data_IF_675426023190
#
_entry.id   IF_675426023190
#
_cell.length_a   1.000
_cell.length_b   1.000
_cell.length_c   1.000
_cell.angle_alpha   90.00
_cell.angle_beta   90.00
_cell.angle_gamma   90.00
#
_symmetry.space_group_name_H-M   'P 1'
#
loop_
_entity.id
_entity.type
_entity.pdbx_description
1 polymer ?
#
# COMPACT_ATOMS: atom_id res chain seq x y z
N UNK A 1 10.56 57.03 2.26
CA UNK A 1 11.86 57.24 1.47
C UNK A 1 12.91 56.78 2.09
N UNK A 2 13.80 55.94 1.64
CA UNK A 2 14.51 54.96 1.90
C UNK A 2 16.27 55.40 1.96
N UNK A 3 16.69 55.30 2.86
CA UNK A 3 18.21 56.27 3.14
C UNK A 3 18.96 55.08 3.19
N UNK A 4 20.29 54.81 2.20
CA UNK A 4 21.43 54.29 2.74
C UNK A 4 22.48 54.53 3.00
N UNK A 5 22.28 54.47 3.96
CA UNK A 5 23.90 54.75 5.06
C UNK A 5 25.02 53.53 4.83
N UNK A 6 26.06 53.79 3.77
CA UNK A 6 27.13 52.79 3.93
C UNK A 6 28.47 52.94 4.81
N UNK A 7 28.62 51.97 5.48
CA UNK A 7 29.47 51.58 6.47
C UNK A 7 30.78 50.91 5.71
N UNK A 8 32.06 51.60 5.99
CA UNK A 8 33.53 51.07 5.53
C UNK A 8 34.01 50.46 6.39
N UNK A 9 34.14 49.03 6.00
CA UNK A 9 35.25 48.29 6.63
C UNK A 9 36.80 48.32 6.33
N UNK A 10 37.34 48.51 7.29
CA UNK A 10 38.99 49.14 6.99
C UNK A 10 39.79 47.40 6.94
N UNK A 11 40.55 47.21 6.48
CA UNK A 11 41.70 46.21 6.25
C UNK A 11 42.84 47.07 6.71
N UNK A 12 43.45 46.78 7.70
CA UNK A 12 44.49 47.52 8.28
C UNK A 12 45.88 47.47 7.39
N UNK A 13 46.45 48.77 6.98
CA UNK A 13 48.02 48.96 6.51
C UNK A 13 47.99 50.47 7.20
N UNK A 14 48.98 50.63 8.03
CA UNK A 14 49.87 51.62 8.01
C UNK A 14 49.89 52.98 6.81
N UNK A 15 49.03 54.19 7.03
CA UNK A 15 49.31 55.08 6.01
C UNK A 15 48.94 56.44 7.47
N UNK A 16 49.36 57.24 7.77
CA UNK A 16 49.08 58.19 8.70
C UNK A 16 48.33 59.34 7.93
N UNK A 17 48.80 59.57 6.67
CA UNK A 17 47.60 60.76 6.25
C UNK A 17 46.53 60.19 5.40
N UNK A 18 46.45 59.22 5.08
CA UNK A 18 44.97 58.51 4.57
C UNK A 18 43.83 58.05 5.71
N UNK A 19 44.59 57.70 7.03
CA UNK A 19 43.59 57.05 7.42
C UNK A 19 42.47 58.57 8.31
N UNK A 20 43.15 59.56 8.06
CA UNK A 20 42.10 60.89 8.26
C UNK A 20 40.88 61.21 7.85
N UNK A 21 41.09 60.67 6.16
CA UNK A 21 40.52 61.01 5.09
C UNK A 21 39.26 59.79 5.49
N UNK A 22 39.52 58.83 6.25
CA UNK A 22 38.32 58.07 6.70
C UNK A 22 37.86 58.19 7.44
N UNK A 23 38.81 57.97 8.52
CA UNK A 23 38.07 58.98 10.22
C UNK A 23 36.89 59.88 10.07
N UNK A 24 37.16 60.63 9.37
CA UNK A 24 36.48 62.13 8.85
C UNK A 24 35.34 61.90 8.19
N UNK A 25 35.53 60.53 7.18
CA UNK A 25 34.09 60.62 6.50
C UNK A 25 33.02 59.68 7.10
N UNK A 26 34.05 58.70 8.00
CA UNK A 26 33.20 57.59 8.98
C UNK A 26 32.41 58.80 9.98
N UNK A 27 32.84 59.54 10.82
CA UNK A 27 32.47 61.34 10.86
C UNK A 27 31.33 61.98 10.52
N UNK A 28 30.76 61.23 9.18
CA UNK A 28 29.99 62.24 8.40
C UNK A 28 30.93 63.68 8.03
N UNK A 29 31.74 64.26 8.20
CA UNK A 29 32.49 64.90 7.60
C UNK A 29 32.36 65.10 5.66
N UNK A 30 32.08 65.66 5.62
CA UNK A 30 32.29 66.23 3.88
C UNK A 30 34.02 65.95 3.30
N UNK A 31 34.22 64.62 2.58
CA UNK A 31 35.35 64.06 2.18
C UNK A 31 35.09 64.01 0.46
N UNK A 32 36.25 64.67 0.06
CA UNK A 32 36.00 64.69 -1.49
C UNK A 32 35.91 63.58 -2.11
N UNK A 33 35.01 63.24 -3.08
CA UNK A 33 34.53 61.80 -3.86
C UNK A 33 35.74 61.52 -4.67
N UNK A 34 36.67 62.45 -4.85
CA UNK A 34 37.94 62.15 -6.28
C UNK A 34 38.69 61.02 -5.10
N UNK A 35 39.24 61.82 -3.85
CA UNK A 35 39.69 60.89 -2.30
C UNK A 35 39.29 59.51 -2.46
N UNK A 36 37.63 59.55 -1.83
CA UNK A 36 36.86 58.21 -1.92
C UNK A 36 37.12 57.12 -3.20
N UNK A 37 36.96 57.65 -4.10
CA UNK A 37 37.12 57.05 -5.16
C UNK A 37 38.78 56.46 -5.29
N UNK A 38 39.87 57.25 -5.04
CA UNK A 38 41.23 56.58 -5.54
C UNK A 38 41.55 55.93 -4.20
N UNK A 39 40.46 55.78 -2.72
CA UNK A 39 40.74 54.55 -2.22
C UNK A 39 39.97 53.14 -2.79
N UNK A 40 38.99 53.96 -3.01
CA UNK A 40 38.23 52.39 -3.68
C UNK A 40 39.67 51.59 -5.02
N UNK A 41 39.93 52.37 -5.65
CA UNK A 41 40.44 51.69 -7.23
C UNK A 41 41.54 50.99 -6.24
N UNK A 42 42.24 51.00 -5.28
CA UNK A 42 43.36 50.66 -4.50
C UNK A 42 43.18 49.88 -3.30
N UNK A 43 41.79 49.34 -3.34
CA UNK A 43 41.04 48.41 -2.35
C UNK A 43 41.16 49.20 -0.88
N UNK A 44 41.64 49.80 -0.56
CA UNK A 44 41.94 50.68 0.85
C UNK A 44 40.47 50.20 1.38
N UNK A 45 38.99 50.77 1.05
CA UNK A 45 38.43 50.91 1.60
C UNK A 45 37.19 49.92 0.31
N UNK A 46 36.23 49.33 1.10
CA UNK A 46 34.88 49.04 0.10
C UNK A 46 33.71 49.25 1.12
N UNK A 47 33.18 49.72 -0.38
CA UNK A 47 31.22 50.25 0.24
C UNK A 47 30.43 49.11 0.91
N UNK A 48 29.95 48.97 2.46
CA UNK A 48 28.70 48.06 2.10
C UNK A 48 27.94 48.71 2.24
N UNK A 49 26.77 48.32 0.98
CA UNK A 49 25.26 48.65 1.86
C UNK A 49 24.77 48.32 3.10
N UNK A 50 24.12 49.11 3.41
CA UNK A 50 23.65 48.60 5.15
C UNK A 50 21.84 49.74 4.51
N UNK A 51 21.38 48.60 5.09
CA UNK A 51 19.84 48.85 4.86
C UNK A 51 19.48 49.09 6.48
N UNK A 52 18.54 49.84 6.63
CA UNK A 52 18.03 50.74 7.56
C UNK A 52 16.41 51.02 7.31
N UNK A 53 15.49 50.55 8.11
CA UNK A 53 14.15 50.91 8.00
C UNK A 53 14.14 51.91 9.00
N UNK A 54 13.32 53.23 8.62
CA UNK A 54 12.80 53.92 9.29
C UNK A 54 11.31 53.74 9.47
N UNK A 55 11.17 54.04 10.79
CA UNK A 55 9.35 53.29 11.40
C UNK A 55 8.86 54.94 11.96
N UNK A 56 7.67 54.89 11.02
CA UNK A 56 6.79 55.75 11.53
C UNK A 56 5.19 55.55 12.07
N UNK A 57 4.51 56.08 13.20
CA UNK A 57 3.45 56.10 12.84
C UNK A 57 2.42 55.90 11.93
N UNK A 58 2.14 55.28 11.71
CA UNK A 58 0.87 54.77 10.55
C UNK A 58 -0.64 55.59 11.09
N UNK A 59 -1.52 56.01 9.86
CA UNK A 59 -2.76 55.95 10.07
C UNK A 59 -3.66 55.31 11.16
N UNK A 60 -3.40 54.33 11.30
CA UNK A 60 -4.08 52.96 12.17
C UNK A 60 -2.87 52.73 13.27
N UNK A 61 -2.01 53.29 13.65
CA UNK A 61 -1.62 53.68 14.90
C UNK A 61 -2.21 53.22 16.16
N UNK A 62 -2.45 52.66 17.34
CA UNK A 62 -2.59 52.73 18.37
C UNK A 62 -1.33 52.31 19.44
N UNK A 63 -1.52 53.33 20.42
CA UNK A 63 -0.73 52.75 21.54
C UNK A 63 -1.02 51.00 22.35
N UNK A 64 -2.02 50.45 22.31
CA UNK A 64 -1.81 49.25 22.55
C UNK A 64 -2.82 48.42 21.52
N UNK A 65 -2.41 47.32 21.20
CA UNK A 65 -3.20 46.57 19.77
C UNK A 65 -4.23 46.23 20.15
N UNK A 66 -5.21 46.48 19.14
CA UNK A 66 -6.54 46.02 19.61
C UNK A 66 -6.88 44.08 19.52
N UNK A 67 -7.05 43.64 20.55
CA UNK A 67 -7.65 42.33 20.38
C UNK A 67 -8.88 41.35 19.74
N UNK A 68 -8.37 41.00 18.32
CA UNK A 68 -10.05 40.31 17.30
C UNK A 68 -10.17 39.43 18.04
N UNK A 69 -11.38 38.75 18.28
CA UNK A 69 -11.32 37.24 18.32
C UNK A 69 -11.14 36.75 16.56
N UNK A 70 -10.68 35.83 16.56
CA UNK A 70 -10.57 35.05 15.33
C UNK A 70 -11.42 33.39 15.16
N UNK A 71 -12.17 33.22 16.41
CA UNK A 71 -12.89 32.14 16.71
C UNK A 71 -14.34 32.51 17.39
N UNK A 72 -15.40 32.12 16.65
CA UNK A 72 -16.68 32.09 18.05
C UNK A 72 -16.48 30.65 18.76
N UNK A 73 -16.46 30.63 19.55
CA UNK A 73 -16.45 29.50 20.88
C UNK A 73 -17.69 29.49 21.09
N UNK A 74 -18.12 27.93 21.70
CA UNK A 74 -19.53 27.46 21.99
C UNK A 74 -19.32 28.46 23.26
N UNK A 75 -18.36 28.60 24.48
CA UNK A 75 -18.50 29.77 25.35
C UNK A 75 -19.27 30.93 25.50
N UNK A 76 -18.22 31.60 24.26
CA UNK A 76 -18.46 33.08 23.58
C UNK A 76 -20.17 32.68 23.48
N UNK A 77 -20.74 31.80 22.63
CA UNK A 77 -22.22 31.24 22.30
C UNK A 77 -23.16 31.13 23.33
N UNK A 78 -22.65 30.63 24.40
CA UNK A 78 -23.76 30.07 25.85
C UNK A 78 -23.25 31.46 26.57
N UNK A 79 -22.63 32.44 26.88
CA UNK A 79 -23.10 33.52 27.70
C UNK A 79 -23.39 34.76 26.82
N UNK A 80 -23.48 34.84 25.47
CA UNK A 80 -23.91 35.73 24.90
C UNK A 80 -22.94 36.83 24.79
N UNK A 81 -21.66 36.83 25.09
CA UNK A 81 -20.49 37.90 24.93
C UNK A 81 -20.22 37.93 23.21
N UNK A 82 -20.69 37.56 22.44
CA UNK A 82 -20.18 37.30 21.20
C UNK A 82 -20.88 38.59 20.48
N UNK A 83 -21.63 39.09 20.74
CA UNK A 83 -22.19 40.65 20.69
C UNK A 83 -21.21 41.47 20.46
N UNK A 84 -20.19 41.69 21.69
CA UNK A 84 -19.65 42.86 22.35
C UNK A 84 -17.65 42.12 21.74
N UNK A 85 -17.69 41.12 21.17
CA UNK A 85 -16.30 41.06 20.34
C UNK A 85 -16.01 41.47 18.89
N UNK A 86 -15.22 42.22 18.76
CA UNK A 86 -14.43 42.51 17.42
C UNK A 86 -13.66 41.54 16.90
N UNK A 87 -14.75 40.66 15.75
CA UNK A 87 -13.94 39.61 14.96
C UNK A 87 -13.08 40.07 14.03
N UNK A 88 -11.81 39.59 13.42
CA UNK A 88 -10.98 39.62 12.99
C UNK A 88 -11.04 39.79 11.41
N UNK A 89 -11.50 40.69 9.88
CA UNK A 89 -11.68 40.21 9.27
C UNK A 89 -11.81 38.72 8.14
N UNK A 90 -12.08 37.91 7.66
CA UNK A 90 -11.96 36.72 7.12
C UNK A 90 -11.45 37.16 5.62
N UNK A 91 -10.38 36.74 5.47
CA UNK A 91 -9.48 36.90 4.43
C UNK A 91 -9.77 35.92 3.36
N UNK A 92 -10.92 35.64 2.40
CA UNK A 92 -11.10 35.02 1.23
C UNK A 92 -10.20 34.68 0.34
N UNK A 93 -9.01 35.31 0.25
CA UNK A 93 -8.19 35.38 -1.00
C UNK A 93 -6.69 35.10 -0.16
N UNK A 94 -6.91 34.62 0.85
CA UNK A 94 -5.73 34.20 1.73
C UNK A 94 -5.60 32.55 1.01
N UNK A 95 -4.14 32.43 0.27
CA UNK A 95 -3.99 30.79 -0.62
C UNK A 95 -3.55 30.20 0.46
N UNK A 96 -4.05 29.11 1.09
CA UNK A 96 -3.07 27.90 1.94
C UNK A 96 -1.78 28.07 1.25
N UNK A 97 -1.15 27.23 2.08
CA UNK A 97 0.09 26.25 1.83
C UNK A 97 -0.40 25.40 0.54
N UNK A 98 0.23 25.48 -0.20
CA UNK A 98 0.30 24.43 -1.55
C UNK A 98 0.31 23.05 -0.89
N UNK A 99 -0.47 22.42 -0.65
CA UNK A 99 -0.55 20.63 -0.42
C UNK A 99 0.09 20.18 -1.48
N UNK A 100 1.62 19.70 -1.73
CA UNK A 100 2.05 18.68 -2.75
C UNK A 100 1.24 17.38 -3.04
N UNK A 101 0.68 17.22 -3.58
CA UNK A 101 0.03 15.72 -4.20
C UNK A 101 1.31 15.06 -4.31
N UNK A 102 1.04 14.00 -4.56
CA UNK A 102 1.74 12.20 -4.29
C UNK A 102 1.02 11.72 -5.11
N UNK A 103 1.56 10.38 -6.40
CA UNK A 103 1.62 9.67 -6.58
C UNK A 103 1.35 8.27 -6.22
N UNK A 104 0.21 7.65 -6.70
CA UNK A 104 -0.28 6.23 -5.23
C UNK A 104 0.94 5.20 -5.95
N UNK A 105 1.44 4.34 -4.14
CA UNK A 105 2.73 3.60 -4.16
C UNK A 105 2.53 2.62 -5.75
N UNK A 106 3.43 2.18 -5.70
CA UNK A 106 3.43 1.02 -6.80
C UNK A 106 2.63 -0.01 -6.81
N UNK A 107 2.55 -0.35 -5.85
CA UNK A 107 1.88 -1.56 -5.71
C UNK A 107 0.30 -1.31 -5.70
N UNK A 108 -0.14 -0.21 -5.27
CA UNK A 108 -1.53 0.38 -5.76
C UNK A 108 -1.99 0.93 -7.07
N UNK A 109 -0.55 0.85 -7.69
CA UNK A 109 -0.64 0.79 -8.92
C UNK A 109 -1.24 -0.44 -10.25
N UNK A 110 -0.39 -1.40 -9.84
CA UNK A 110 -0.13 -2.58 -10.33
C UNK A 110 -1.61 -2.94 -9.56
N UNK A 111 -2.33 -3.28 -8.69
CA UNK A 111 -3.14 -3.32 -7.74
C UNK A 111 -4.46 -2.93 -8.77
N UNK A 112 -4.47 -1.77 -9.08
CA UNK A 112 -5.28 -1.06 -10.11
C UNK A 112 -5.06 -1.36 -11.37
N UNK A 113 -4.73 -1.84 -11.99
CA UNK A 113 -4.11 -2.28 -13.69
C UNK A 113 -4.86 -4.25 -13.53
N UNK A 114 -4.39 -4.38 -12.56
CA UNK A 114 -4.78 -6.00 -12.53
C UNK A 114 -6.10 -6.08 -12.26
N UNK A 115 -7.03 -5.43 -11.23
CA UNK A 115 -8.12 -5.09 -10.69
C UNK A 115 -8.72 -4.66 -12.10
N UNK A 116 -7.92 -3.51 -13.35
CA UNK A 116 -9.38 -3.41 -14.47
C UNK A 116 -9.14 -4.91 -15.06
N UNK A 117 -8.36 -5.41 -15.45
CA UNK A 117 -7.94 -6.88 -16.24
C UNK A 117 -9.08 -7.57 -15.90
N UNK A 118 -8.93 -7.77 -14.65
CA UNK A 118 -10.43 -8.92 -14.05
C UNK A 118 -11.50 -8.58 -14.36
N UNK A 119 -11.81 -7.22 -14.44
CA UNK A 119 -12.94 -6.48 -14.71
C UNK A 119 -13.73 -6.34 -16.09
N UNK A 120 -12.86 -6.29 -16.62
CA UNK A 120 -12.51 -6.37 -18.49
C UNK A 120 -12.86 -7.81 -19.13
N UNK A 121 -12.37 -8.70 -17.91
CA UNK A 121 -12.56 -10.51 -18.64
C UNK A 121 -13.66 -10.45 -17.65
N UNK A 122 -15.04 -9.67 -17.09
CA UNK A 122 -15.98 -10.18 -16.36
C UNK A 122 -16.05 -11.00 -15.07
N UNK A 123 -15.16 -10.52 -14.23
CA UNK A 123 -14.86 -11.22 -12.42
C UNK A 123 -15.43 -9.96 -11.92
N UNK A 124 -16.19 -10.57 -11.00
CA UNK A 124 -16.23 -10.28 -10.06
C UNK A 124 -15.96 -9.74 -8.20
N UNK A 125 -15.51 -8.73 -7.77
CA UNK A 125 -14.52 -8.45 -6.73
C UNK A 125 -14.95 -9.16 -5.39
N UNK A 126 -14.09 -9.95 -4.84
CA UNK A 126 -14.91 -10.30 -3.33
C UNK A 126 -15.17 -9.78 -2.70
N UNK A 127 -15.28 -9.64 -1.48
CA UNK A 127 -15.19 -8.87 -0.24
C UNK A 127 -13.95 -9.35 0.50
N UNK A 128 -12.65 -8.63 0.63
CA UNK A 128 -11.65 -9.25 1.66
C UNK A 128 -11.45 -8.11 2.89
N UNK A 129 -12.10 -7.95 3.42
CA UNK A 129 -12.10 -6.55 4.28
C UNK A 129 -11.76 -7.58 6.36
N UNK A 130 -12.00 -8.91 5.43
CA UNK A 130 -11.76 -9.30 7.40
C UNK A 130 -10.53 -10.26 6.92
N UNK A 131 -9.71 -10.16 8.22
CA UNK A 131 -8.28 -10.64 7.90
C UNK A 131 -7.87 -11.47 9.12
N UNK A 132 -8.58 -11.04 9.73
CA UNK A 132 -9.64 -12.41 10.87
C UNK A 132 -9.71 -13.40 10.20
N UNK A 133 -9.56 -14.94 10.05
CA UNK A 133 -10.33 -16.34 9.95
C UNK A 133 -10.33 -17.10 10.88
N UNK A 134 -11.26 -18.15 10.76
CA UNK A 134 -11.15 -19.77 11.39
C UNK A 134 -10.82 -20.28 10.66
N UNK A 135 -9.85 -21.48 11.18
CA UNK A 135 -8.90 -22.22 10.91
C UNK A 135 -9.80 -23.14 10.18
N UNK A 136 -11.18 -23.30 10.45
CA UNK A 136 -11.71 -24.06 9.41
C UNK A 136 -12.16 -23.66 7.98
N UNK A 137 -12.09 -22.48 8.08
CA UNK A 137 -12.44 -21.73 6.40
C UNK A 137 -11.21 -21.76 5.86
N UNK A 138 -10.08 -21.01 6.82
CA UNK A 138 -8.68 -21.23 6.45
C UNK A 138 -8.19 -22.27 5.45
N UNK A 139 -8.12 -23.37 6.91
CA UNK A 139 -7.92 -24.53 5.97
C UNK A 139 -8.94 -26.13 5.52
N UNK A 140 -9.83 -26.56 6.77
CA UNK A 140 -10.67 -27.36 6.68
C UNK A 140 -11.45 -27.37 5.71
N UNK A 141 -11.93 -26.32 5.25
CA UNK A 141 -13.11 -25.87 4.47
C UNK A 141 -12.06 -26.58 3.01
N UNK A 142 -10.93 -26.14 2.98
CA UNK A 142 -9.79 -26.68 1.79
C UNK A 142 -9.29 -28.04 1.48
N UNK A 143 -9.75 -28.50 2.20
CA UNK A 143 -9.69 -29.93 2.21
C UNK A 143 -8.45 -30.46 2.42
N UNK A 144 -7.53 -29.52 3.43
CA UNK A 144 -6.45 -29.40 4.53
C UNK A 144 -5.70 -30.48 5.67
N UNK A 145 -5.52 -30.77 5.41
CA UNK A 145 -5.12 -31.81 6.79
C UNK A 145 -4.99 -31.12 8.00
N UNK A 146 -5.36 -31.24 9.23
CA UNK A 146 -4.99 -30.87 10.34
C UNK A 146 -3.56 -30.93 10.55
N UNK A 147 -3.23 -31.95 10.35
CA UNK A 147 -1.47 -32.43 10.72
C UNK A 147 -0.64 -31.38 9.48
N UNK A 148 -1.10 -30.88 8.55
CA UNK A 148 -0.33 -30.27 7.53
C UNK A 148 0.78 -29.41 7.96
N UNK A 149 1.62 -29.16 7.99
CA UNK A 149 2.85 -28.61 8.70
C UNK A 149 2.30 -26.94 7.89
N UNK A 150 1.78 -26.03 7.08
CA UNK A 150 1.16 -24.78 7.15
C UNK A 150 0.24 -24.28 8.08
N UNK A 151 0.18 -25.51 8.92
CA UNK A 151 -1.43 -25.02 9.80
C UNK A 151 -0.46 -24.62 11.22
N UNK A 152 1.35 -25.15 11.13
CA UNK A 152 1.68 -25.08 12.48
C UNK A 152 2.14 -23.18 13.00
N UNK A 153 2.31 -22.89 14.17
CA UNK A 153 2.23 -21.94 14.64
C UNK A 153 3.65 -21.15 14.06
N UNK A 154 4.62 -21.75 13.42
CA UNK A 154 5.74 -21.61 12.86
C UNK A 154 5.70 -20.42 11.36
N UNK A 155 4.27 -20.87 10.56
CA UNK A 155 3.99 -20.59 9.37
C UNK A 155 3.12 -19.61 9.80
N UNK A 156 1.84 -19.74 10.63
CA UNK A 156 0.61 -19.39 10.67
C UNK A 156 0.79 -18.41 12.11
N UNK A 157 -0.17 -17.09 11.82
CA UNK A 157 -0.69 -16.04 12.82
C UNK A 157 -1.52 -16.90 13.55
N UNK A 158 -1.99 -16.97 14.80
CA UNK A 158 -2.82 -17.64 15.50
C UNK A 158 -2.81 -16.30 16.78
N UNK A 159 -4.32 -16.26 16.30
CA UNK A 159 -4.80 -14.99 17.78
C UNK A 159 -4.65 -15.47 18.98
N UNK A 160 -4.50 -14.74 20.21
CA UNK A 160 -4.72 -15.05 21.29
C UNK A 160 -6.11 -14.45 22.39
N UNK A 161 -6.65 -13.58 21.74
CA UNK A 161 -7.75 -12.58 21.70
C UNK A 161 -8.71 -12.22 20.81
N UNK A 162 -9.80 -12.69 19.93
CA UNK A 162 -10.65 -13.80 20.69
C UNK A 162 -9.61 -14.84 19.97
N UNK A 163 -9.41 -16.02 20.98
CA UNK A 163 -8.42 -17.32 20.04
C UNK A 163 -9.32 -18.51 19.38
N UNK A 164 -10.66 -18.21 19.55
CA UNK A 164 -11.53 -18.85 18.86
C UNK A 164 -12.47 -18.13 18.40
N UNK A 165 -12.78 -19.14 17.04
CA UNK A 165 -14.74 -18.49 16.86
C UNK A 165 -15.75 -19.49 17.29
N UNK A 166 -16.85 -18.30 17.68
CA UNK A 166 -18.37 -19.13 18.02
C UNK A 166 -19.65 -19.29 16.99
N UNK A 167 -19.09 -18.79 15.58
CA UNK A 167 -19.93 -19.21 14.87
C UNK A 167 -19.29 -19.76 13.41
N UNK A 168 -19.55 -20.87 13.08
CA UNK A 168 -19.32 -21.90 12.02
C UNK A 168 -20.76 -22.91 11.78
N UNK A 169 -20.85 -22.72 9.90
CA UNK A 169 -22.28 -23.38 10.32
C UNK A 169 -22.35 -25.09 9.99
N UNK A 170 -22.60 -25.53 11.30
CA UNK A 170 -22.46 -26.98 11.86
C UNK A 170 -22.49 -27.89 10.48
N UNK A 171 -23.59 -27.72 10.21
CA UNK A 171 -24.32 -28.42 8.93
C UNK A 171 -22.78 -28.70 7.98
N UNK A 172 -22.07 -27.89 7.83
CA UNK A 172 -21.54 -27.64 6.45
C UNK A 172 -19.91 -28.48 7.30
N UNK A 173 -19.80 -27.89 8.69
CA UNK A 173 -18.60 -28.84 9.74
C UNK A 173 -18.71 -30.01 9.42
N UNK A 174 -19.53 -30.31 9.91
CA UNK A 174 -20.38 -31.82 9.56
C UNK A 174 -19.59 -32.90 8.99
N UNK A 175 -20.51 -31.97 7.18
CA UNK A 175 -20.12 -32.53 6.42
C UNK A 175 -18.01 -32.76 5.95
N UNK A 176 -17.65 -31.70 5.94
CA UNK A 176 -15.78 -31.02 6.30
C UNK A 176 -15.18 -32.54 6.90
N UNK A 177 -16.17 -32.50 8.20
CA UNK A 177 -15.24 -33.14 9.19
C UNK A 177 -15.47 -34.87 8.68
N UNK A 178 -16.34 -35.24 8.44
CA UNK A 178 -16.98 -36.97 7.46
C UNK A 178 -15.84 -37.12 6.24
N UNK A 179 -15.57 -35.71 5.86
CA UNK A 179 -15.35 -36.02 4.24
C UNK A 179 -13.26 -35.94 4.78
N UNK A 180 -12.70 -35.35 5.64
CA UNK A 180 -11.53 -35.66 6.37
C UNK A 180 -11.48 -37.04 7.30
N UNK A 181 -12.57 -37.17 7.70
CA UNK A 181 -12.20 -38.59 8.62
C UNK A 181 -12.01 -40.04 7.19
N UNK A 182 -13.54 -39.57 6.36
CA UNK A 182 -13.55 -41.31 5.86
C UNK A 182 -14.01 -40.94 4.19
N UNK A 183 -13.57 -39.64 3.99
CA UNK A 183 -13.82 -39.74 2.32
C UNK A 183 -15.30 -38.92 1.98
N UNK A 184 -14.90 -39.44 0.81
CA UNK A 184 -16.81 -39.52 0.28
C UNK A 184 -15.49 -39.06 -1.45
N UNK A 185 -16.92 -38.84 -2.28
CA UNK A 185 -16.73 -38.43 -3.53
C UNK A 185 -15.66 -38.76 -5.00
N UNK A 186 -15.06 -39.90 -4.10
CA UNK A 186 -13.73 -40.65 -4.89
C UNK A 186 -12.81 -40.66 -3.70
N UNK A 187 -13.04 -40.31 -2.97
CA UNK A 187 -11.36 -40.03 -1.76
C UNK A 187 -11.55 -40.71 -1.43
N UNK A 188 -10.81 -41.18 -0.53
CA UNK A 188 -10.57 -41.86 0.81
C UNK A 188 -10.29 -41.56 2.18
N UNK A 189 -10.07 -39.95 1.85
CA UNK A 189 -9.75 -38.74 3.28
C UNK A 189 -8.52 -38.74 3.64
N UNK A 190 -8.62 -38.35 4.87
CA UNK A 190 -7.02 -38.55 5.64
C UNK A 190 -7.15 -40.14 6.51
N UNK A 191 -7.84 -40.25 7.09
CA UNK A 191 -8.48 -41.47 7.64
C UNK A 191 -7.57 -40.95 9.24
N UNK A 192 -7.80 -39.64 10.03
CA UNK A 192 -7.60 -39.12 11.03
C UNK A 192 -8.53 -38.62 12.23
N UNK A 193 -8.19 -38.91 13.23
CA UNK A 193 -9.13 -37.71 13.85
C UNK A 193 -9.78 -36.43 13.84
N UNK A 194 -10.57 -35.83 13.11
CA UNK A 194 -10.74 -34.13 12.83
C UNK A 194 -11.16 -33.93 14.13
N UNK A 195 -10.13 -33.14 14.66
CA UNK A 195 -10.62 -31.72 15.69
C UNK A 195 -11.39 -31.04 15.80
N UNK A 196 -12.47 -30.49 16.56
CA UNK A 196 -13.64 -29.16 16.68
C UNK A 196 -12.33 -28.31 17.13
N UNK A 197 -11.93 -28.43 17.94
CA UNK A 197 -11.06 -27.09 18.65
C UNK A 197 -10.12 -26.97 17.71
N UNK A 198 -9.03 -27.40 16.76
CA UNK A 198 -8.53 -26.80 15.68
C UNK A 198 -8.99 -26.35 14.69
N UNK A 199 -10.15 -26.42 14.57
CA UNK A 199 -10.79 -25.73 13.13
C UNK A 199 -11.46 -24.80 13.62
N UNK A 200 -11.31 -24.50 15.17
CA UNK A 200 -12.56 -23.30 15.79
C UNK A 200 -10.81 -22.26 15.70
N UNK A 201 -9.47 -22.48 16.03
CA UNK A 201 -8.77 -21.44 16.49
C UNK A 201 -8.73 -20.09 15.17
N UNK A 202 -8.75 -19.20 15.64
CA UNK A 202 -8.49 -17.97 14.96
C UNK A 202 -6.94 -17.57 14.58
N UNK A 203 -7.28 -16.86 13.57
CA UNK A 203 -5.60 -16.87 12.70
C UNK A 203 -5.83 -15.39 11.98
N UNK A 204 -4.90 -15.26 11.36
CA UNK A 204 -4.20 -13.88 10.21
C UNK A 204 -4.20 -14.79 8.90
N UNK A 205 -5.28 -14.41 7.97
CA UNK A 205 -5.82 -15.65 6.99
C UNK A 205 -4.20 -15.78 6.54
N UNK A 206 -3.70 -16.92 5.86
CA UNK A 206 -2.81 -17.69 4.96
C UNK A 206 -2.97 -16.93 3.55
N UNK A 207 -4.23 -17.15 2.98
CA UNK A 207 -4.36 -16.56 1.87
C UNK A 207 -5.71 -16.54 1.39
N UNK A 208 -6.14 -15.73 0.22
CA UNK A 208 -7.54 -15.32 0.18
C UNK A 208 -8.44 -16.41 -0.16
N UNK A 209 -7.77 -17.42 -0.68
CA UNK A 209 -8.60 -18.63 -0.47
C UNK A 209 -9.55 -19.12 0.46
N UNK A 210 -9.47 -18.52 1.62
CA UNK A 210 -10.45 -18.55 2.63
C UNK A 210 -11.35 -17.85 2.22
N UNK A 211 -11.47 -16.45 1.48
CA UNK A 211 -12.78 -15.70 1.06
C UNK A 211 -13.31 -16.82 0.06
N UNK A 212 -12.25 -17.29 -0.62
CA UNK A 212 -13.09 -18.01 -1.86
C UNK A 212 -13.86 -19.05 -2.06
N UNK A 213 -13.82 -19.84 -0.39
CA UNK A 213 -14.50 -20.78 0.64
C UNK A 213 -15.67 -20.28 0.54
N UNK A 214 -15.79 -18.93 1.53
CA UNK A 214 -17.05 -18.39 1.50
C UNK A 214 -17.95 -17.97 0.94
N UNK A 215 -17.40 -17.58 -0.49
CA UNK A 215 -17.94 -17.41 -1.40
C UNK A 215 -18.87 -18.04 -2.00
N UNK A 216 -17.97 -18.98 -2.10
CA UNK A 216 -18.33 -20.72 -2.43
C UNK A 216 -19.48 -21.60 -2.44
N UNK A 217 -19.43 -21.42 -1.44
CA UNK A 217 -20.62 -21.61 0.14
C UNK A 217 -21.71 -21.08 -0.04
N UNK A 218 -21.69 -19.65 0.30
CA UNK A 218 -22.58 -18.87 0.12
C UNK A 218 -23.25 -19.23 -1.44
N UNK A 219 -22.45 -19.18 -2.55
CA UNK A 219 -23.16 -20.13 -3.81
C UNK A 219 -23.88 -21.02 -3.60
N UNK A 220 -23.44 -21.77 -2.85
CA UNK A 220 -24.21 -23.28 -3.26
C UNK A 220 -25.25 -23.09 -2.24
N UNK A 221 -26.06 -22.05 -1.49
CA UNK A 221 -27.06 -22.03 -0.43
C UNK A 221 -28.36 -21.30 -1.70
N UNK A 222 -27.64 -21.29 -3.00
CA UNK A 222 -28.88 -20.89 -3.72
C UNK A 222 -28.81 -21.35 -5.19
N UNK A 223 -30.18 -21.57 -6.20
CA UNK A 223 -30.08 -21.73 -7.36
C UNK A 223 -27.88 -21.42 -7.63
N UNK A 224 -27.95 -22.56 -8.38
CA UNK A 224 -26.61 -22.50 -9.07
C UNK A 224 -26.43 -21.52 -10.01
N UNK A 225 -25.65 -20.48 -10.40
CA UNK A 225 -25.23 -19.96 -11.44
C UNK A 225 -23.65 -19.29 -11.56
N UNK A 226 -23.67 -20.38 -12.84
CA UNK A 226 -22.06 -19.64 -12.98
C UNK A 226 -21.30 -18.04 -12.74
N UNK A 227 -20.11 -18.12 -11.88
CA UNK A 227 -19.41 -17.24 -11.63
C UNK A 227 -17.74 -17.00 -11.74
N UNK A 228 -17.27 -16.14 -12.22
CA UNK A 228 -16.29 -15.21 -12.18
C UNK A 228 -16.00 -14.60 -11.22
N UNK A 229 -15.15 -15.01 -10.24
CA UNK A 229 -14.52 -14.16 -9.02
C UNK A 229 -13.29 -13.91 -8.99
N UNK A 230 -12.83 -12.37 -8.42
CA UNK A 230 -11.68 -12.10 -7.69
C UNK A 230 -11.40 -12.07 -6.65
N UNK A 231 -9.90 -12.11 -6.36
CA UNK A 231 -9.63 -11.12 -5.02
C UNK A 231 -8.08 -10.45 -5.30
N UNK A 232 -7.76 -9.38 -4.01
CA UNK A 232 -6.51 -8.95 -4.00
C UNK A 232 -6.60 -8.34 -2.81
N UNK A 233 -5.64 -8.56 -2.06
CA UNK A 233 -5.67 -8.37 -0.80
C UNK A 233 -4.50 -9.05 0.40
N UNK A 234 -4.55 -8.62 1.34
CA UNK A 234 -3.30 -8.57 2.29
C UNK A 234 -3.44 -10.64 2.56
N UNK A 235 -2.64 -11.00 2.85
CA UNK A 235 -2.33 -12.42 3.58
C UNK A 235 -0.85 -12.36 4.67
N UNK A 236 -1.28 -13.21 5.73
CA UNK A 236 0.16 -12.82 6.51
C UNK A 236 0.41 -14.37 6.28
N UNK A 237 1.95 -14.57 6.81
CA UNK A 237 2.72 -16.10 7.21
C UNK A 237 3.88 -15.89 7.87
N UNK A 238 3.89 -16.21 9.54
CA UNK A 238 4.92 -16.26 10.19
C UNK A 238 6.24 -16.54 9.47
N UNK A 239 6.88 -16.37 8.64
CA UNK A 239 8.19 -16.73 7.86
C UNK A 239 9.34 -15.64 8.36
N UNK A 240 10.72 -16.04 8.28
CA UNK A 240 11.56 -15.32 8.29
C UNK A 240 11.43 -14.11 7.21
N UNK A 241 11.79 -12.95 7.40
CA UNK A 241 11.56 -11.58 6.56
C UNK A 241 12.94 -11.49 6.42
N UNK A 242 12.98 -11.85 4.75
CA UNK A 242 14.15 -11.79 4.28
C UNK A 242 14.18 -10.48 2.49
N UNK A 243 14.89 -11.04 1.84
CA UNK A 243 15.27 -10.16 0.70
C UNK A 243 13.74 -10.50 -0.39
N UNK A 244 12.85 -11.47 -0.46
CA UNK A 244 11.98 -12.16 -0.98
C UNK A 244 10.57 -12.34 0.03
N UNK A 245 11.35 -12.16 1.27
CA UNK A 245 9.99 -12.76 1.87
C UNK A 245 8.98 -11.77 3.19
N UNK A 246 8.07 -11.30 3.15
CA UNK A 246 7.71 -10.35 4.37
C UNK A 246 6.25 -10.84 4.79
N UNK A 247 6.38 -11.03 6.11
CA UNK A 247 5.58 -11.55 7.06
C UNK A 247 3.79 -10.97 6.67
N UNK A 248 3.45 -10.11 5.90
CA UNK A 248 2.61 -9.61 5.41
C UNK A 248 2.74 -9.19 3.99
N UNK A 249 2.10 -9.73 2.76
CA UNK A 249 2.09 -9.26 1.63
C UNK A 249 0.48 -9.46 0.97
N UNK A 250 0.84 -9.04 -0.44
CA UNK A 250 -1.03 -9.00 -1.07
C UNK A 250 -0.77 -10.51 -1.72
N UNK A 251 -1.90 -10.99 -2.00
CA UNK A 251 -2.28 -12.54 -2.42
C UNK A 251 -3.82 -11.77 -3.84
N UNK A 252 -3.25 -11.83 -4.69
CA UNK A 252 -4.04 -11.93 -6.16
C UNK A 252 -4.72 -13.33 -6.32
N UNK A 253 -5.76 -13.53 -6.57
CA UNK A 253 -6.51 -14.64 -6.59
C UNK A 253 -7.30 -14.52 -7.55
N UNK A 254 -8.31 -15.38 -8.76
CA UNK A 254 -8.87 -15.54 -9.62
C UNK A 254 -9.25 -16.92 -9.77
N UNK A 255 -11.16 -17.19 -9.79
CA UNK A 255 -11.14 -18.60 -9.69
C UNK A 255 -12.67 -17.97 -11.07
N UNK A 256 -13.20 -19.24 -11.92
CA UNK A 256 -14.03 -19.66 -12.25
C UNK A 256 -14.96 -20.85 -11.49
N UNK A 257 -16.25 -20.48 -11.14
CA UNK A 257 -16.91 -21.56 -11.06
C UNK A 257 -18.44 -21.85 -12.15
N UNK A 258 -18.24 -23.13 -13.15
CA UNK A 258 -19.43 -23.16 -13.93
C UNK A 258 -19.28 -24.74 -14.03
N UNK A 259 -20.31 -25.24 -14.94
CA UNK A 259 -20.26 -26.19 -15.41
C UNK A 259 -19.09 -26.95 -16.45
N UNK A 260 -18.59 -28.10 -16.26
CA UNK A 260 -18.03 -29.14 -17.09
C UNK A 260 -16.74 -28.72 -17.22
N UNK A 261 -15.88 -27.42 -16.25
CA UNK A 261 -15.00 -27.02 -16.47
C UNK A 261 -13.79 -28.26 -16.88
N UNK A 262 -12.79 -27.83 -17.72
CA UNK A 262 -11.41 -28.81 -17.86
C UNK A 262 -10.22 -27.61 -17.52
N UNK A 263 -9.04 -28.64 -17.18
CA UNK A 263 -7.72 -28.14 -16.93
C UNK A 263 -7.03 -26.58 -18.29
N UNK A 264 -8.17 -27.29 -19.63
CA UNK A 264 -7.78 -26.71 -20.91
C UNK A 264 -8.51 -25.42 -21.04
N UNK A 265 -9.67 -25.27 -19.98
CA UNK A 265 -10.13 -23.77 -19.79
C UNK A 265 -9.19 -23.18 -18.56
N UNK A 266 -8.97 -23.40 -17.63
CA UNK A 266 -7.88 -22.74 -16.76
C UNK A 266 -6.75 -22.25 -17.38
N UNK A 267 -6.23 -22.97 -18.18
CA UNK A 267 -5.22 -22.74 -19.28
C UNK A 267 -5.06 -21.90 -20.12
N UNK A 268 -7.07 -21.42 -20.83
CA UNK A 268 -6.97 -20.67 -21.42
C UNK A 268 -7.26 -19.41 -21.05
N UNK A 269 -8.15 -19.51 -19.65
CA UNK A 269 -8.15 -17.99 -18.86
C UNK A 269 -7.30 -17.43 -18.24
N UNK A 270 -5.42 -18.72 -18.02
CA UNK A 270 -4.44 -18.23 -17.53
C UNK A 270 -3.94 -17.36 -18.56
N UNK A 271 -3.78 -17.89 -20.45
CA UNK A 271 -2.97 -17.16 -20.98
C UNK A 271 -4.09 -15.51 -21.68
N UNK A 272 -5.27 -15.84 -21.33
CA UNK A 272 -5.65 -14.07 -21.65
C UNK A 272 -5.60 -13.52 -20.24
N UNK A 273 -5.46 -13.55 -19.18
CA UNK A 273 -4.67 -13.03 -18.16
C UNK A 273 -3.29 -12.27 -18.25
N UNK A 274 -2.54 -13.35 -18.27
CA UNK A 274 -1.32 -12.99 -18.21
C UNK A 274 -0.68 -12.21 -19.83
N UNK A 275 -1.77 -12.53 -20.78
CA UNK A 275 -1.52 -11.42 -21.85
C UNK A 275 -1.69 -9.74 -21.81
N UNK A 276 -2.81 -9.95 -20.98
CA UNK A 276 -3.19 -8.46 -20.70
C UNK A 276 -2.13 -7.87 -19.59
N UNK A 277 -1.86 -8.49 -19.04
CA UNK A 277 -0.49 -8.22 -18.02
C UNK A 277 0.91 -8.09 -18.72
N UNK A 278 0.66 -7.82 -20.17
CA UNK A 278 2.13 -8.22 -20.99
C UNK A 278 2.93 -9.17 -20.84
N UNK A 279 2.56 -11.07 -20.47
CA UNK A 279 3.56 -11.44 -20.69
C UNK A 279 2.74 -13.09 -20.73
N UNK A 280 3.56 -13.09 -22.17
CA UNK A 280 3.30 -13.77 -23.66
C UNK A 280 3.79 -15.36 -22.97
N UNK A 281 5.07 -14.82 -22.10
CA UNK A 281 5.52 -16.66 -22.57
C UNK A 281 5.13 -17.11 -21.21
N UNK A 282 4.67 -18.05 -21.78
CA UNK A 282 3.88 -19.18 -19.91
C UNK A 282 4.62 -20.24 -20.20
N UNK A 283 4.84 -21.27 -19.30
CA UNK A 283 5.47 -22.80 -18.46
C UNK A 283 4.21 -22.81 -17.83
N UNK A 284 3.78 -23.71 -17.59
CA UNK A 284 3.25 -24.66 -16.63
C UNK A 284 3.74 -26.07 -16.46
N UNK A 285 4.12 -25.97 -15.40
CA UNK A 285 4.51 -27.64 -14.83
C UNK A 285 3.36 -27.93 -13.57
N UNK A 286 3.35 -29.42 -13.36
CA UNK A 286 2.93 -30.14 -12.45
C UNK A 286 2.90 -29.66 -11.03
N UNK A 287 2.14 -29.63 -10.26
CA UNK A 287 2.69 -29.55 -8.62
C UNK A 287 1.30 -30.27 -7.88
N UNK A 288 2.06 -30.05 -6.85
CA UNK A 288 0.92 -30.50 -5.91
C UNK A 288 0.45 -29.64 -4.81
N UNK A 289 -0.88 -29.56 -3.94
CA UNK A 289 -1.62 -28.74 -3.69
C UNK A 289 -2.89 -29.21 -3.04
N UNK A 290 -2.83 -29.04 -1.40
CA UNK A 290 -3.57 -29.84 -1.05
C UNK A 290 -5.27 -30.21 -1.72
N UNK A 291 -5.64 -28.69 -1.90
CA UNK A 291 -6.96 -28.82 -2.22
C UNK A 291 -7.47 -28.24 -3.61
N UNK A 292 -5.78 -28.62 -4.83
CA UNK A 292 -6.32 -28.51 -5.82
C UNK A 292 -5.77 -29.94 -6.43
N UNK A 293 -6.61 -30.39 -7.62
CA UNK A 293 -6.33 -31.42 -8.29
C UNK A 293 -6.83 -31.74 -9.81
N UNK A 294 -6.05 -31.55 -11.06
CA UNK A 294 -4.67 -31.02 -11.25
C UNK A 294 -4.33 -29.96 -10.49
N UNK A 295 -3.19 -30.05 -9.88
CA UNK A 295 -2.22 -28.68 -9.58
C UNK A 295 -1.32 -28.37 -10.58
N UNK A 296 -0.96 -26.83 -10.79
CA UNK A 296 0.33 -26.57 -11.56
C UNK A 296 1.02 -25.30 -10.95
N UNK A 297 2.04 -25.11 -10.87
CA UNK A 297 2.86 -23.96 -11.31
C UNK A 297 3.31 -23.75 -12.57
N UNK A 298 2.92 -22.01 -12.20
CA UNK A 298 3.27 -21.17 -13.61
C UNK A 298 3.92 -20.46 -13.80
N UNK A 299 4.87 -20.76 -14.20
CA UNK A 299 6.09 -19.21 -14.61
C UNK A 299 6.20 -18.82 -16.09
N UNK A 300 6.59 -17.50 -15.72
CA UNK A 300 6.90 -16.69 -16.74
C UNK A 300 8.24 -16.66 -16.93
N UNK A 301 8.67 -16.18 -18.35
CA UNK A 301 10.24 -15.83 -19.03
C UNK A 301 10.39 -14.41 -18.32
N UNK A 302 11.58 -14.22 -17.78
CA UNK A 302 11.91 -12.77 -17.81
C UNK A 302 13.17 -12.60 -17.87
N UNK A 303 12.64 -11.79 -19.32
CA UNK A 303 13.99 -11.28 -20.25
C UNK A 303 14.92 -10.66 -19.43
N UNK A 304 15.17 -9.78 -18.71
CA UNK A 304 16.04 -9.06 -17.94
C UNK A 304 17.05 -9.95 -17.04
N UNK A 305 16.47 -11.24 -16.52
CA UNK A 305 17.05 -12.36 -16.27
C UNK A 305 17.45 -13.63 -16.92
N UNK A 306 17.12 -13.47 -18.17
CA UNK A 306 17.18 -14.71 -18.69
C UNK A 306 16.80 -16.06 -18.47
N UNK A 307 15.81 -15.95 -17.28
CA UNK A 307 15.07 -17.37 -16.69
C UNK A 307 14.03 -17.30 -16.46
N UNK A 308 13.05 -18.87 -16.34
CA UNK A 308 11.85 -18.83 -16.15
C UNK A 308 12.15 -18.45 -14.50
N UNK A 309 10.61 -17.88 -14.29
CA UNK A 309 10.56 -17.46 -13.28
C UNK A 309 9.09 -18.16 -12.44
N UNK A 310 8.92 -18.53 -11.67
CA UNK A 310 7.44 -19.08 -10.94
C UNK A 310 6.85 -17.74 -10.39
N UNK A 311 6.22 -17.26 -11.17
CA UNK A 311 5.06 -16.09 -10.88
C UNK A 311 3.49 -16.74 -9.86
N UNK A 312 3.32 -18.01 -9.94
CA UNK A 312 1.73 -18.02 -9.26
C UNK A 312 1.83 -19.74 -9.17
N UNK A 313 0.80 -20.33 -8.58
CA UNK A 313 0.05 -21.61 -8.80
C UNK A 313 -1.44 -21.39 -9.27
N UNK A 314 -1.57 -22.32 -9.75
CA UNK A 314 -3.10 -22.45 -10.04
C UNK A 314 -3.92 -24.45 -9.99
N UNK A 315 -5.15 -24.79 -9.80
CA UNK A 315 -5.70 -25.62 -10.29
C UNK A 315 -6.83 -26.02 -10.31
N UNK A 316 -7.61 -26.74 -10.62
CA UNK A 316 -8.84 -26.91 -10.51
C UNK A 316 -9.17 -27.43 -8.88
N UNK A 317 -10.11 -27.15 -7.91
CA UNK A 317 -10.70 -27.30 -6.74
C UNK A 317 -11.23 -28.48 -6.70
N UNK A 318 -10.71 -29.60 -5.74
CA UNK A 318 -11.07 -31.00 -5.46
C UNK A 318 -12.77 -31.05 -4.86
N UNK A 319 -13.44 -32.45 -5.67
CA UNK A 319 -13.88 -32.72 -5.05
C UNK A 319 -14.40 -32.45 -3.15
N UNK A 320 -13.81 -33.14 -2.84
CA UNK A 320 -13.64 -32.77 -1.47
C UNK A 320 -13.95 -31.59 -0.67
N UNK A 321 -13.39 -30.33 -1.15
CA UNK A 321 -13.72 -29.15 -1.13
C UNK A 321 -15.02 -28.92 -1.60
N UNK A 322 -15.36 -29.06 -2.32
CA UNK A 322 -16.78 -28.72 -3.58
C UNK A 322 -17.80 -28.92 -3.35
N UNK A 323 -18.08 -30.16 -3.07
CA UNK A 323 -19.27 -31.30 -2.64
C UNK A 323 -19.65 -31.16 -1.03
N UNK A 324 -19.09 -31.11 -0.17
CA UNK A 324 -19.52 -30.39 1.31
C UNK A 324 -20.29 -29.20 1.26
N UNK A 325 -19.69 -28.54 0.08
CA UNK A 325 -20.33 -26.74 0.19
C UNK A 325 -21.85 -27.15 -0.36
N UNK A 326 -22.14 -28.51 -0.74
CA UNK A 326 -23.24 -28.49 -1.53
C UNK A 326 -23.40 -28.03 -3.03
N UNK A 327 -22.31 -27.75 -3.96
CA UNK A 327 -22.08 -27.36 -5.09
C UNK A 327 -22.52 -28.88 -6.07
N UNK A 328 -23.23 -28.57 -6.95
CA UNK A 328 -23.55 -29.88 -8.11
C UNK A 328 -22.77 -30.48 -8.67
N UNK A 329 -22.81 -31.68 -9.24
CA UNK A 329 -21.59 -32.63 -9.11
C UNK A 329 -20.73 -32.20 -10.63
N UNK A 330 -21.58 -32.05 -11.23
CA UNK A 330 -20.96 -31.16 -12.95
C UNK A 330 -20.05 -29.79 -12.65
N UNK A 331 -20.61 -29.10 -11.55
CA UNK A 331 -20.14 -27.66 -11.16
C UNK A 331 -18.57 -28.38 -11.03
N UNK A 332 -17.74 -27.56 -11.17
CA UNK A 332 -16.02 -27.42 -11.80
C UNK A 332 -15.87 -25.79 -10.94
N UNK A 333 -14.24 -25.84 -10.26
CA UNK A 333 -14.10 -24.61 -10.02
C UNK A 333 -12.61 -24.71 -10.39
N UNK A 334 -11.85 -23.87 -11.45
CA UNK A 334 -10.83 -23.54 -11.69
C UNK A 334 -10.09 -21.96 -11.34
N UNK A 335 -9.28 -22.15 -10.55
CA UNK A 335 -8.60 -21.00 -9.82
C UNK A 335 -7.04 -20.60 -10.08
N UNK A 336 -6.75 -19.84 -9.65
CA UNK A 336 -5.02 -19.26 -9.69
C UNK A 336 -4.98 -18.06 -8.31
N UNK A 337 -3.53 -18.26 -8.06
CA UNK A 337 -3.16 -17.05 -7.22
C UNK A 337 -1.35 -16.85 -7.46
N UNK A 338 -1.28 -15.45 -7.29
CA UNK A 338 0.05 -15.16 -7.39
C UNK A 338 0.13 -13.67 -6.25
N UNK A 339 1.41 -13.70 -6.16
CA UNK A 339 1.75 -12.27 -5.10
C UNK A 339 1.45 -11.20 -5.79
N UNK A 340 1.14 -10.03 -5.32
CA UNK A 340 1.14 -8.76 -6.34
C UNK A 340 2.69 -8.17 -5.94
N UNK A 341 3.60 -8.26 -5.05
CA UNK A 341 5.06 -8.00 -4.70
C UNK A 341 5.96 -8.43 -5.81
N UNK A 342 5.73 -10.12 -6.00
CA UNK A 342 6.72 -10.01 -6.88
C UNK A 342 6.57 -9.37 -8.72
N UNK A 343 5.16 -9.52 -9.32
CA UNK A 343 5.37 -8.61 -10.65
C UNK A 343 5.20 -7.36 -10.61
N UNK A 344 5.53 -6.77 -8.94
CA UNK A 344 5.48 -5.29 -9.18
C UNK A 344 7.47 -4.90 -9.17
N UNK A 345 7.81 -5.43 -8.23
CA UNK A 345 9.06 -5.81 -7.83
C UNK A 345 10.02 -5.85 -9.40
N UNK A 346 9.29 -6.59 -10.31
CA UNK A 346 10.21 -7.07 -11.98
C UNK A 346 9.53 -5.83 -12.83
N UNK A 347 8.18 -5.16 -12.82
CA UNK A 347 8.27 -4.39 -13.34
C UNK A 347 8.82 -2.81 -12.99
N UNK A 348 8.99 -2.50 -11.26
CA UNK A 348 10.07 -1.35 -10.79
C UNK A 348 11.28 -1.40 -10.70
N UNK A 349 11.63 -2.81 -10.93
CA UNK A 349 12.97 -2.82 -10.75
C UNK A 349 13.65 -2.61 -9.51
N UNK A 350 12.82 -3.39 -8.68
CA UNK A 350 12.99 -3.53 -7.59
C UNK A 350 13.50 -5.29 -6.94
N UNK A 351 14.87 -4.93 -6.25
CA UNK A 351 15.33 -6.68 -5.89
C UNK A 351 14.89 -7.04 -4.39
N UNK A 352 15.08 -6.14 -3.76
CA UNK A 352 14.45 -6.43 -2.43
C UNK A 352 13.17 -5.55 -2.03
N UNK A 353 12.36 -6.82 -1.76
CA UNK A 353 10.64 -6.71 -1.31
C UNK A 353 10.48 -5.39 -0.15
N UNK A 354 11.82 -5.68 0.77
CA UNK A 354 11.62 -4.20 1.74
C UNK A 354 11.74 -3.30 1.37
N UNK A 355 12.13 -2.88 0.48
CA UNK A 355 12.42 -1.47 -0.45
C UNK A 355 10.96 -0.69 -1.16
N UNK A 356 10.35 -1.91 -1.11
CA UNK A 356 8.90 -1.69 -2.05
C UNK A 356 7.79 -1.79 -0.23
N UNK A 357 7.66 -2.16 0.36
CA UNK A 357 6.66 -2.31 1.73
C UNK A 357 7.83 -2.52 2.30
N UNK A 358 6.86 -1.68 3.68
CA UNK A 358 7.48 -1.92 4.86
C UNK A 358 8.84 -0.87 5.42
N UNK A 359 9.26 -0.62 6.63
CA UNK A 359 9.42 0.29 7.04
C UNK A 359 10.90 0.99 6.56
N UNK A 360 11.34 0.56 5.52
CA UNK A 360 13.00 0.85 4.70
C UNK A 360 12.77 1.41 3.22
N UNK A 361 10.90 1.74 3.49
CA UNK A 361 10.62 2.48 1.86
C UNK A 361 10.70 3.42 2.14
N UNK A 362 11.81 4.57 1.01
CA UNK A 362 11.74 5.53 0.68
C UNK A 362 10.51 6.27 -0.10
N UNK A 363 9.94 6.96 1.13
CA UNK A 363 8.54 7.69 0.98
C UNK A 363 8.39 8.96 -0.14
N UNK A 364 10.09 9.38 -0.21
CA UNK A 364 9.41 10.57 -1.25
C UNK A 364 9.84 10.14 -2.28
N UNK A 365 10.45 9.18 -2.62
CA UNK A 365 10.82 8.64 -3.84
C UNK A 365 9.19 8.24 -4.59
N UNK A 366 8.77 6.81 -3.63
CA UNK A 366 7.41 6.56 -3.67
C UNK A 366 6.44 7.72 -4.53
N UNK A 367 6.12 8.84 -3.87
CA UNK A 367 5.33 9.78 -3.67
C UNK A 367 5.80 10.86 -5.28
N UNK A 368 6.91 11.14 -5.32
CA UNK A 368 7.25 11.28 -7.09
C UNK A 368 7.05 10.78 -8.04
N UNK A 369 7.21 9.00 -8.43
CA UNK A 369 7.17 8.63 -9.02
C UNK A 369 5.31 8.45 -9.52
N UNK A 370 5.50 9.17 -10.71
CA UNK A 370 4.07 9.03 -11.27
C UNK A 370 4.01 7.91 -12.20
N UNK A 371 5.19 6.49 -12.85
CA UNK A 371 4.83 5.89 -13.68
C UNK A 371 4.02 4.70 -13.21
N UNK A 372 3.61 3.96 -13.71
CA UNK A 372 2.81 2.67 -13.79
C UNK A 372 3.60 1.77 -15.54
N UNK A 373 4.28 1.01 -14.98
CA UNK A 373 4.78 -0.04 -16.23
C UNK A 373 4.31 -1.50 -16.34
N UNK A 374 2.46 -1.25 -16.59
CA UNK A 374 2.36 -2.70 -16.92
C UNK A 374 2.24 -2.43 -18.43
N UNK A 375 1.90 -2.90 -19.12
CA UNK A 375 1.74 -2.42 -20.60
C UNK A 375 2.76 -1.85 -21.56
N UNK A 376 4.28 -1.78 -21.02
CA UNK A 376 4.90 -1.44 -21.75
C UNK A 376 5.71 -2.45 -22.04
#
# INVERSE_FOLDING_TARGET
>A
MWTTKSKICLYGFKMERKLSTVIAWQNNYVVDPKEIDALKRRKLISPQPWKGYSVRKGPKYAPRRKKFATDLTRENILRGDWKDLEFKEYNFSSKGQPVGGGSLHPLLKVRQQIKMIFLQMGFEEMPTNNFVESSFWNFDALFQPQQHPARDSHDTFFLQVPSTTKMLPEDYVERVKHVHEFGGYGSRGYGYEWKREEANKNLLRTHTTAVSSRMLYSLAQKDFVPKKYFSIDRVFRNEAVDRTHLAEFHQIEGLVCDRNLSLGHLIGVLNDFFSRLGMSKLKFKPAYNPYTEPSMEIFSYHEGLEKWVEIGNSGMFRPEMLRPMGLPADVRVIAWGLSLERPTMILYGVDNIRDLFGPKVDLSLIKKNPLCRIGI
#
